data_IF_482861001054
#
_entry.id   IF_482861001054
#
_cell.length_a   1.000
_cell.length_b   1.000
_cell.length_c   1.000
_cell.angle_alpha   90.00
_cell.angle_beta   90.00
_cell.angle_gamma   90.00
#
_symmetry.space_group_name_H-M   'P 1'
#
loop_
_entity.id
_entity.type
_entity.pdbx_description
1 polymer ?
#
# COMPACT_ATOMS: atom_id res chain seq x y z
N UNK A 1 -18.43 -6.30 10.35
CA UNK A 1 -19.14 -4.97 10.97
C UNK A 1 -18.53 -3.86 11.77
N UNK A 2 -17.15 -3.04 11.02
CA UNK A 2 -16.82 -1.86 11.57
C UNK A 2 -17.75 -1.13 13.14
N UNK A 3 -17.16 -1.77 13.99
CA UNK A 3 -18.30 -0.89 15.34
C UNK A 3 -17.86 0.75 15.60
N UNK A 4 -19.48 1.18 15.32
CA UNK A 4 -19.10 2.49 15.71
C UNK A 4 -18.55 2.92 16.45
N UNK A 5 -17.75 4.42 16.30
CA UNK A 5 -17.28 5.12 17.29
C UNK A 5 -17.23 4.69 19.18
N UNK A 6 -18.95 5.25 18.68
CA UNK A 6 -19.61 5.34 19.69
C UNK A 6 -20.14 3.46 20.92
N UNK A 7 -20.03 2.61 19.79
CA UNK A 7 -20.02 1.42 20.73
C UNK A 7 -18.69 0.98 20.93
N UNK A 8 -17.89 1.32 20.52
CA UNK A 8 -16.57 1.24 20.79
C UNK A 8 -16.17 1.87 22.26
N UNK A 9 -16.16 3.28 22.30
CA UNK A 9 -16.35 4.32 23.48
C UNK A 9 -17.94 3.58 24.58
N UNK A 10 -18.61 3.16 24.71
CA UNK A 10 -19.51 2.63 25.17
C UNK A 10 -18.93 1.50 25.75
N UNK A 11 -18.01 0.56 25.22
CA UNK A 11 -17.64 -0.92 25.25
C UNK A 11 -16.58 -1.02 26.47
N UNK A 12 -15.48 -0.07 25.60
CA UNK A 12 -13.93 0.56 25.93
C UNK A 12 -13.79 1.59 26.93
N UNK A 13 -14.48 2.88 27.00
CA UNK A 13 -14.12 3.90 27.49
C UNK A 13 -13.86 4.62 26.58
N UNK A 14 -13.24 4.41 25.23
CA UNK A 14 -12.16 4.90 23.97
C UNK A 14 -12.56 4.53 23.21
N UNK A 15 -11.87 5.07 21.95
CA UNK A 15 -11.95 5.32 20.47
C UNK A 15 -10.76 5.23 19.61
N UNK A 16 -10.05 4.44 18.99
CA UNK A 16 -8.88 5.06 18.20
C UNK A 16 -10.00 5.47 16.56
N UNK A 17 -9.53 7.05 16.61
CA UNK A 17 -10.03 7.80 15.65
C UNK A 17 -9.33 8.58 14.51
N UNK A 18 -9.28 8.55 13.29
CA UNK A 18 -9.15 9.90 12.03
C UNK A 18 -10.01 10.97 11.71
N UNK A 19 -9.51 11.90 12.60
CA UNK A 19 -9.87 13.27 12.47
C UNK A 19 -9.36 13.83 10.95
N UNK A 20 -10.46 14.25 9.85
CA UNK A 20 -9.85 15.20 9.04
C UNK A 20 -10.04 16.63 9.28
N UNK A 21 -8.92 17.34 8.92
CA UNK A 21 -9.06 19.00 8.86
C UNK A 21 -9.49 19.50 7.87
N UNK A 22 -10.02 20.28 7.84
CA UNK A 22 -10.29 21.60 6.87
C UNK A 22 -9.25 22.24 6.63
N UNK A 23 -9.36 22.44 4.80
CA UNK A 23 -8.49 22.99 4.02
C UNK A 23 -7.66 24.16 4.61
N UNK A 24 -9.00 25.24 5.08
CA UNK A 24 -8.23 26.67 5.75
C UNK A 24 -7.84 26.08 7.38
N UNK A 25 -7.69 25.49 7.62
CA UNK A 25 -7.24 24.98 8.68
C UNK A 25 -5.37 25.16 8.91
N UNK A 26 -5.07 25.82 9.26
CA UNK A 26 -3.16 26.60 8.89
C UNK A 26 -2.67 24.87 9.63
N UNK A 27 -1.94 24.82 9.38
CA UNK A 27 -1.39 23.16 10.25
C UNK A 27 -0.80 23.33 11.79
N UNK A 28 -0.44 24.91 11.85
CA UNK A 28 0.22 24.78 13.11
C UNK A 28 -0.94 25.47 14.49
N UNK A 29 -1.88 25.74 13.55
CA UNK A 29 -2.96 26.66 14.48
C UNK A 29 -3.91 25.73 15.22
N UNK A 30 -4.22 24.92 14.28
CA UNK A 30 -5.22 23.56 14.22
C UNK A 30 -4.64 22.53 15.06
N UNK A 31 -3.43 22.40 14.91
CA UNK A 31 -2.67 21.35 15.80
C UNK A 31 -2.81 21.24 17.00
N UNK A 32 -2.78 22.16 17.88
CA UNK A 32 -3.32 22.49 19.50
C UNK A 32 -4.62 22.28 20.15
N UNK A 33 -5.32 22.88 19.20
CA UNK A 33 -6.74 22.94 19.72
C UNK A 33 -7.40 21.64 19.27
N UNK A 34 -7.00 21.36 18.46
CA UNK A 34 -7.43 19.89 17.77
C UNK A 34 -6.89 18.85 18.56
N UNK A 35 -5.61 18.73 18.73
CA UNK A 35 -4.78 17.86 19.54
C UNK A 35 -5.11 17.60 21.12
N UNK A 36 -5.99 18.92 21.53
CA UNK A 36 -6.74 18.88 23.38
C UNK A 36 -7.90 17.79 22.95
N UNK A 37 -8.17 17.63 21.85
CA UNK A 37 -9.64 16.78 22.06
C UNK A 37 -9.23 15.33 22.15
N UNK A 38 -8.47 15.02 21.97
CA UNK A 38 -7.49 13.35 22.02
C UNK A 38 -6.92 13.06 23.56
N UNK A 39 -7.56 11.87 24.32
CA UNK A 39 -7.02 11.41 25.52
C UNK A 39 -5.30 11.17 25.36
N UNK A 40 -5.01 11.93 26.33
CA UNK A 40 -3.80 11.36 26.87
C UNK A 40 -3.86 9.40 26.82
N UNK A 41 -2.48 8.64 25.91
CA UNK A 41 -2.60 7.44 26.32
C UNK A 41 -2.53 7.39 28.00
N UNK A 42 -3.01 6.61 28.28
CA UNK A 42 -3.62 6.39 29.16
C UNK A 42 -2.68 4.23 29.36
N UNK A 43 -1.63 4.09 29.70
CA UNK A 43 -0.75 3.27 29.10
C UNK A 43 -1.26 1.98 28.78
N UNK A 44 -1.18 1.86 27.43
CA UNK A 44 -1.56 0.38 26.51
C UNK A 44 -2.76 -0.63 27.75
N UNK A 45 -3.34 -0.45 27.21
CA UNK A 45 -4.31 -1.46 27.69
C UNK A 45 -4.76 -2.59 26.80
N UNK A 46 -4.33 -2.23 25.62
CA UNK A 46 -4.40 -3.52 24.14
C UNK A 46 -2.99 -4.25 24.10
N UNK A 47 -2.22 -4.12 24.77
CA UNK A 47 -1.17 -4.83 24.54
C UNK A 47 -0.63 -5.35 25.78
N UNK A 48 -0.94 -5.74 26.95
CA UNK A 48 -0.36 -6.97 28.04
C UNK A 48 0.59 -7.61 27.82
N UNK A 49 1.20 -7.86 26.54
CA UNK A 49 2.43 -8.78 26.28
C UNK A 49 3.38 -8.19 25.14
N UNK A 50 3.96 -6.69 25.51
CA UNK A 50 4.97 -6.31 25.14
C UNK A 50 5.54 -5.02 25.78
N UNK A 51 4.97 -4.88 27.41
CA UNK A 51 5.73 -4.17 27.75
C UNK A 51 6.91 -4.64 28.54
N UNK A 52 7.51 -5.95 29.11
CA UNK A 52 8.24 -6.01 29.64
C UNK A 52 9.45 -5.81 28.59
N UNK A 53 10.07 -5.31 28.02
CA UNK A 53 10.69 -4.99 27.11
C UNK A 53 11.45 -3.41 27.06
N UNK A 54 10.47 -2.72 27.47
CA UNK A 54 10.48 -1.28 27.73
C UNK A 54 11.06 -0.65 29.25
N UNK A 55 11.66 -1.19 29.78
CA UNK A 55 12.05 -0.64 31.15
C UNK A 55 13.67 0.20 31.13
N UNK A 56 14.36 0.73 30.10
CA UNK A 56 15.13 1.23 30.39
C UNK A 56 15.45 2.72 29.27
N UNK A 57 14.17 3.42 28.86
CA UNK A 57 14.16 4.88 28.88
C UNK A 57 13.49 5.66 29.16
N UNK A 58 14.25 6.33 29.52
CA UNK A 58 14.41 7.62 30.70
C UNK A 58 12.83 8.28 30.41
N UNK A 59 12.50 8.15 31.84
CA UNK A 59 11.65 9.51 31.64
C UNK A 59 11.99 10.97 30.98
N UNK A 60 10.88 10.68 29.94
CA UNK A 60 11.26 12.30 29.45
C UNK A 60 10.90 12.18 27.67
N UNK A 61 9.76 12.09 27.24
CA UNK A 61 8.62 12.25 26.09
C UNK A 61 7.86 12.32 26.53
N UNK A 62 6.66 12.22 27.26
CA UNK A 62 5.10 11.91 27.10
C UNK A 62 4.77 11.59 25.64
N UNK A 63 4.31 10.14 25.35
CA UNK A 63 3.99 9.78 23.21
C UNK A 63 2.64 10.68 23.63
N UNK A 64 2.61 11.86 22.64
CA UNK A 64 1.51 12.44 22.21
C UNK A 64 0.47 11.32 22.06
N UNK A 65 -0.57 12.12 22.84
CA UNK A 65 -2.20 11.26 23.14
C UNK A 65 -3.14 11.25 21.40
N UNK A 66 -1.98 12.33 20.29
CA UNK A 66 -2.26 11.99 19.16
C UNK A 66 -1.28 12.39 18.00
N UNK A 67 -1.28 12.03 16.42
CA UNK A 67 -0.43 12.47 15.28
C UNK A 67 -1.18 13.31 14.46
N UNK A 68 -0.19 13.86 14.01
CA UNK A 68 -0.50 14.83 13.27
C UNK A 68 -0.03 14.20 11.82
N UNK A 69 -0.94 14.21 10.82
CA UNK A 69 -0.15 13.59 9.39
C UNK A 69 -0.03 15.48 8.07
N UNK A 70 0.65 15.95 7.85
CA UNK A 70 0.46 16.63 7.77
C UNK A 70 0.23 17.00 5.99
N UNK A 71 0.62 16.31 5.33
CA UNK A 71 0.63 15.92 3.56
C UNK A 71 -0.75 15.29 3.83
N UNK A 72 -1.34 14.31 4.33
CA UNK A 72 -2.75 13.98 4.36
C UNK A 72 -4.11 15.38 5.60
N UNK A 73 -3.34 15.99 6.14
CA UNK A 73 -4.40 16.63 6.92
C UNK A 73 -5.55 15.86 7.49
N UNK A 74 -4.62 15.31 8.34
CA UNK A 74 -5.53 14.53 9.08
C UNK A 74 -4.66 14.96 10.70
N UNK A 75 -5.80 14.48 11.74
CA UNK A 75 -5.17 13.64 12.99
C UNK A 75 -5.60 12.67 13.40
N UNK A 76 -4.47 12.04 14.10
CA UNK A 76 -5.08 9.79 14.53
C UNK A 76 -4.56 10.21 15.87
N UNK A 77 -5.26 9.49 16.38
CA UNK A 77 -5.31 9.36 17.81
C UNK A 77 -7.16 8.53 18.42
N UNK A 78 -6.83 8.52 19.89
CA UNK A 78 -7.80 8.13 20.91
C UNK A 78 -8.52 9.02 21.03
N UNK A 79 -9.94 9.17 21.67
CA UNK A 79 -11.31 9.92 21.93
C UNK A 79 -11.81 8.99 22.94
N UNK A 80 -12.08 9.65 23.82
CA UNK A 80 -13.29 9.47 24.78
C UNK A 80 -14.45 10.33 24.17
N UNK A 81 -15.54 10.09 24.67
CA UNK A 81 -17.12 10.60 24.64
C UNK A 81 -17.19 12.16 24.28
N UNK A 82 -16.54 13.06 25.13
CA UNK A 82 -16.50 14.45 25.27
C UNK A 82 -15.37 14.96 23.79
N UNK A 83 -14.16 13.78 23.68
CA UNK A 83 -13.42 14.36 22.69
C UNK A 83 -14.02 13.99 21.49
N UNK A 84 -14.50 12.97 21.40
CA UNK A 84 -15.50 13.19 19.85
C UNK A 84 -16.14 14.03 19.60
N UNK A 85 -17.18 14.52 20.70
CA UNK A 85 -18.05 15.89 20.54
C UNK A 85 -17.48 16.88 20.08
N UNK A 86 -16.53 17.14 20.73
CA UNK A 86 -15.51 17.92 20.77
C UNK A 86 -14.66 18.57 19.40
N UNK A 87 -14.56 17.32 19.06
CA UNK A 87 -13.77 17.42 17.23
C UNK A 87 -14.81 17.31 16.43
N UNK A 88 -16.43 17.03 16.74
CA UNK A 88 -17.06 17.06 15.46
C UNK A 88 -18.03 18.28 16.00
N UNK A 89 -17.59 18.98 16.37
CA UNK A 89 -18.24 20.69 16.76
C UNK A 89 -16.71 21.24 16.10
N UNK A 90 -15.69 21.28 16.29
CA UNK A 90 -14.81 22.12 15.40
C UNK A 90 -14.76 22.50 14.04
N UNK A 91 -14.32 23.62 14.19
CA UNK A 91 -14.47 23.89 12.45
C UNK A 91 -13.38 23.76 11.66
N UNK A 92 -12.60 23.46 12.36
CA UNK A 92 -10.90 22.96 11.68
C UNK A 92 -11.27 21.06 11.46
N UNK A 93 -12.44 20.20 11.64
CA UNK A 93 -12.41 19.41 11.59
C UNK A 93 -13.72 18.63 10.53
N UNK A 94 -12.89 18.61 9.35
CA UNK A 94 -14.55 18.23 8.25
C UNK A 94 -15.35 17.10 8.66
N UNK A 95 -14.61 16.02 9.11
CA UNK A 95 -15.45 14.61 9.44
C UNK A 95 -14.03 14.19 10.72
N UNK A 96 -14.85 13.12 11.17
CA UNK A 96 -14.21 12.09 12.46
C UNK A 96 -14.87 10.34 12.45
N UNK A 97 -14.17 9.91 11.78
CA UNK A 97 -14.31 7.93 11.25
C UNK A 97 -13.32 7.17 11.97
N UNK A 98 -13.80 6.04 11.97
CA UNK A 98 -13.24 5.04 13.22
C UNK A 98 -11.76 4.71 12.57
N UNK A 99 -10.84 4.87 13.34
CA UNK A 99 -9.42 3.72 12.54
C UNK A 99 -9.82 2.37 12.53
N UNK A 100 -9.59 1.97 11.78
CA UNK A 100 -9.57 0.07 11.10
C UNK A 100 -8.05 0.12 11.10
N UNK A 101 -8.07 -1.50 11.74
CA UNK A 101 -6.68 -1.94 11.78
C UNK A 101 -6.58 -2.89 10.59
N UNK A 102 -5.59 -2.96 9.28
CA UNK A 102 -5.19 -3.08 8.50
C UNK A 102 -4.03 -3.94 8.67
N UNK A 103 -4.17 -5.43 7.50
CA UNK A 103 -3.03 -6.38 7.84
C UNK A 103 -2.33 -6.78 6.32
N UNK A 104 -1.22 -7.30 6.55
CA UNK A 104 -0.76 -7.75 5.60
C UNK A 104 -1.90 -8.97 4.48
N UNK A 105 -1.34 -8.88 3.55
CA UNK A 105 -2.41 -9.98 2.41
C UNK A 105 -1.01 -10.77 2.18
N UNK A 106 -0.89 -11.93 3.52
CA UNK A 106 -0.06 -12.50 2.76
C UNK A 106 -0.38 -13.52 1.98
N UNK A 107 0.96 -13.92 1.23
CA UNK A 107 0.94 -15.17 0.15
C UNK A 107 0.15 -16.62 0.76
N UNK A 108 -0.55 -17.22 -0.43
CA UNK A 108 -1.15 -18.29 -0.57
C UNK A 108 -0.25 -19.55 -0.29
N UNK A 109 0.41 -19.23 -0.99
CA UNK A 109 2.20 -20.33 -1.26
C UNK A 109 3.47 -19.73 -1.50
N UNK A 110 4.21 -20.50 -0.75
CA UNK A 110 5.25 -20.26 -0.25
C UNK A 110 6.33 -21.09 -1.32
N UNK A 111 7.31 -21.26 -2.25
CA UNK A 111 7.95 -22.33 -2.37
C UNK A 111 9.79 -21.58 -2.81
N UNK A 112 10.47 -22.63 -2.77
CA UNK A 112 11.97 -22.34 -3.20
C UNK A 112 12.29 -22.54 -4.55
N UNK A 113 12.00 -21.61 -5.37
CA UNK A 113 12.39 -21.82 -7.05
C UNK A 113 14.08 -22.63 -7.02
N UNK A 114 13.62 -23.20 -8.52
CA UNK A 114 14.62 -23.65 -9.27
C UNK A 114 15.27 -22.00 -9.36
N UNK A 115 16.79 -22.28 -9.70
CA UNK A 115 17.32 -20.76 -9.62
C UNK A 115 16.85 -19.97 -10.72
N UNK A 116 16.65 -19.18 -10.85
CA UNK A 116 15.33 -18.65 -12.28
C UNK A 116 16.66 -17.98 -12.86
N UNK A 117 16.40 -18.41 -14.75
CA UNK A 117 17.27 -17.50 -15.73
C UNK A 117 16.02 -16.28 -16.58
N UNK A 118 16.70 -15.22 -16.95
CA UNK A 118 16.33 -14.49 -17.83
C UNK A 118 15.52 -13.79 -17.45
N UNK A 119 14.54 -12.74 -18.05
CA UNK A 119 13.40 -12.59 -17.45
C UNK A 119 12.33 -13.39 -17.29
N UNK A 120 12.25 -13.27 -15.73
CA UNK A 120 10.89 -14.31 -14.94
C UNK A 120 9.28 -14.08 -15.67
N UNK A 121 8.40 -14.90 -16.03
CA UNK A 121 7.07 -14.81 -16.74
C UNK A 121 6.58 -13.33 -16.14
N UNK A 122 6.26 -13.20 -15.14
CA UNK A 122 5.35 -12.19 -14.81
C UNK A 122 6.15 -10.78 -15.38
N UNK A 123 7.09 -10.07 -15.36
CA UNK A 123 7.44 -9.51 -16.26
C UNK A 123 7.62 -9.55 -17.56
N UNK A 124 7.82 -10.87 -17.48
CA UNK A 124 7.45 -11.55 -19.22
C UNK A 124 6.17 -10.80 -20.01
N UNK A 125 5.29 -11.00 -19.31
CA UNK A 125 3.72 -11.47 -19.44
C UNK A 125 3.60 -9.94 -20.07
N UNK A 126 4.00 -9.24 -18.99
CA UNK A 126 3.60 -7.50 -19.07
C UNK A 126 4.28 -7.04 -20.26
N UNK A 127 4.97 -7.42 -20.88
CA UNK A 127 6.21 -7.18 -22.63
C UNK A 127 7.02 -5.96 -21.54
N UNK A 128 7.12 -6.10 -20.16
CA UNK A 128 8.09 -4.96 -19.92
C UNK A 128 9.22 -4.90 -20.75
N UNK A 129 10.06 -6.12 -21.46
CA UNK A 129 11.57 -6.32 -22.04
C UNK A 129 10.85 -5.27 -23.07
N UNK A 130 10.01 -4.88 -23.87
CA UNK A 130 9.70 -4.41 -24.89
C UNK A 130 9.29 -3.34 -25.17
N UNK A 131 8.90 -2.56 -23.56
CA UNK A 131 9.30 -1.54 -23.12
C UNK A 131 10.23 -0.88 -23.05
N UNK A 132 11.64 -1.72 -22.04
CA UNK A 132 12.79 -1.38 -21.57
C UNK A 132 13.45 -0.88 -23.13
N UNK A 133 13.33 -2.27 -23.99
CA UNK A 133 14.37 -1.81 -25.15
C UNK A 133 13.66 -0.17 -26.14
N UNK A 134 13.06 0.06 -25.87
CA UNK A 134 12.10 1.89 -26.14
C UNK A 134 12.90 2.56 -25.54
N UNK A 135 13.46 2.52 -24.36
CA UNK A 135 13.92 3.23 -22.99
C UNK A 135 13.48 3.50 -21.93
N UNK A 136 12.07 2.85 -21.81
CA UNK A 136 11.34 2.98 -20.31
C UNK A 136 11.52 2.86 -19.85
N UNK A 137 11.60 2.73 -18.06
CA UNK A 137 12.72 1.58 -17.37
C UNK A 137 12.27 1.84 -16.24
N UNK A 138 11.29 3.39 -16.00
CA UNK A 138 10.85 3.64 -15.05
C UNK A 138 11.54 4.63 -14.25
N UNK A 139 12.92 5.26 -15.25
CA UNK A 139 13.84 6.56 -14.55
C UNK A 139 13.04 7.65 -13.93
N UNK A 140 13.52 7.94 -12.94
CA UNK A 140 13.02 9.16 -12.24
C UNK A 140 11.85 9.35 -11.95
N UNK A 141 10.58 7.83 -11.77
CA UNK A 141 9.49 7.84 -11.16
C UNK A 141 10.02 7.85 -9.64
N UNK A 142 9.69 8.30 -8.77
CA UNK A 142 9.73 7.62 -7.61
C UNK A 142 8.29 6.85 -6.95
N UNK A 143 8.43 5.84 -6.47
CA UNK A 143 7.20 5.00 -6.01
C UNK A 143 7.33 4.50 -5.03
N UNK A 144 6.58 4.60 -4.39
CA UNK A 144 6.33 4.35 -2.66
C UNK A 144 5.84 3.01 -2.55
N UNK A 145 6.59 2.51 -1.88
CA UNK A 145 5.97 0.86 -0.89
C UNK A 145 6.17 0.86 0.23
N UNK A 146 4.72 0.75 0.19
CA UNK A 146 4.47 0.49 2.16
C UNK A 146 4.20 -1.02 2.15
N UNK A 147 4.94 -1.70 2.93
CA UNK A 147 4.90 -3.35 3.58
C UNK A 147 5.94 -3.54 4.51
N UNK A 148 6.38 -4.86 4.29
CA UNK A 148 7.23 -5.09 5.71
C UNK A 148 8.94 -4.54 5.82
N UNK A 149 9.01 -3.45 4.91
CA UNK A 149 10.46 -2.99 4.73
C UNK A 149 10.94 -3.95 3.59
N UNK A 150 12.46 -3.57 3.47
CA UNK A 150 12.88 -4.22 2.80
C UNK A 150 14.55 -4.73 2.49
N UNK A 151 15.02 -5.83 2.08
CA UNK A 151 16.54 -6.30 2.48
C UNK A 151 17.03 -5.74 0.94
N UNK A 152 17.64 -4.14 1.21
CA UNK A 152 18.35 -3.53 0.10
C UNK A 152 19.74 -4.13 -0.18
N UNK A 153 19.81 -5.05 0.47
CA UNK A 153 21.65 -5.99 0.49
C UNK A 153 21.32 -6.95 -0.62
N UNK A 154 20.17 -7.21 -1.25
CA UNK A 154 19.96 -8.26 -2.06
C UNK A 154 20.41 -7.79 -3.13
N UNK A 155 21.02 -8.50 -4.13
CA UNK A 155 22.15 -8.07 -5.56
C UNK A 155 20.83 -7.19 -6.39
N UNK A 156 19.33 -7.89 -6.58
CA UNK A 156 18.96 -7.16 -7.21
C UNK A 156 18.25 -6.10 -6.79
N UNK A 157 18.40 -5.74 -5.68
CA UNK A 157 18.00 -4.48 -5.68
C UNK A 157 18.74 -3.44 -4.81
N UNK A 158 20.24 -3.68 -5.59
CA UNK A 158 21.40 -2.87 -5.12
C UNK A 158 21.05 -1.21 -5.96
N UNK A 159 21.72 -0.46 -4.90
CA UNK A 159 21.08 0.72 -5.94
C UNK A 159 19.66 1.30 -6.12
N UNK A 160 18.51 0.30 -6.15
CA UNK A 160 17.18 0.68 -6.48
C UNK A 160 16.20 1.21 -5.28
N UNK A 161 16.92 0.99 -3.77
CA UNK A 161 16.36 1.91 -2.96
C UNK A 161 17.01 2.86 -2.96
N UNK A 162 16.30 3.97 -3.05
CA UNK A 162 16.46 5.63 -2.86
C UNK A 162 16.31 6.10 -1.68
N UNK A 163 15.01 5.76 -0.80
CA UNK A 163 14.52 6.49 0.44
C UNK A 163 14.14 5.41 1.27
N UNK A 164 14.64 5.58 2.35
CA UNK A 164 13.97 4.27 3.53
C UNK A 164 12.92 4.72 4.68
N UNK A 165 12.12 4.28 5.07
CA UNK A 165 11.44 5.15 6.38
C UNK A 165 10.68 3.78 7.02
N UNK A 166 11.12 3.89 8.54
CA UNK A 166 10.50 2.49 9.04
C UNK A 166 9.85 4.19 10.37
N UNK A 167 8.88 3.43 10.70
CA UNK A 167 7.27 4.18 11.42
C UNK A 167 7.41 3.13 12.96
N UNK A 168 7.22 4.08 13.74
CA UNK A 168 7.02 3.26 15.07
C UNK A 168 4.81 3.25 15.19
N UNK A 169 4.56 2.53 16.66
CA UNK A 169 3.22 2.44 16.37
C UNK A 169 2.71 3.34 16.92
N UNK A 170 3.35 4.45 16.80
CA UNK A 170 2.40 5.73 17.20
C UNK A 170 2.43 6.68 15.89
N UNK A 171 2.84 6.06 14.45
CA UNK A 171 2.99 6.50 12.98
C UNK A 171 4.32 7.79 12.96
N UNK A 172 5.34 7.81 14.38
CA UNK A 172 6.49 8.80 13.61
C UNK A 172 7.42 8.10 13.33
N UNK A 173 7.89 8.58 11.82
CA UNK A 173 9.13 7.99 11.50
C UNK A 173 10.43 8.06 12.51
N UNK A 174 11.07 7.16 12.51
CA UNK A 174 12.08 6.43 12.80
C UNK A 174 13.01 6.97 12.63
N UNK A 175 14.28 8.08 13.21
CA UNK A 175 15.03 8.55 13.12
C UNK A 175 16.45 7.64 12.43
N UNK A 176 16.88 7.71 11.36
CA UNK A 176 18.15 7.32 11.45
C UNK A 176 18.08 5.14 11.39
N UNK A 177 16.76 4.76 11.16
CA UNK A 177 16.21 3.66 10.93
C UNK A 177 17.29 2.79 9.83
N UNK A 178 17.88 1.58 10.63
CA UNK A 178 18.19 1.26 9.21
C UNK A 178 17.58 0.09 8.04
N UNK A 179 18.10 0.41 6.94
CA UNK A 179 17.22 -0.84 5.84
C UNK A 179 17.17 -2.45 6.45
N UNK A 180 15.81 -2.14 6.10
CA UNK A 180 15.55 -4.16 6.93
C UNK A 180 14.30 -4.48 6.49
N UNK A 181 14.40 -5.74 6.47
CA UNK A 181 12.75 -6.42 5.86
C UNK A 181 12.17 -6.66 7.67
N UNK A 182 11.30 -6.27 7.78
CA UNK A 182 10.87 -6.98 9.05
C UNK A 182 10.05 -8.53 9.18
N UNK A 183 9.80 -8.82 8.15
CA UNK A 183 8.79 -10.30 7.81
C UNK A 183 9.73 -10.98 7.29
N UNK A 184 9.52 -12.16 8.61
CA UNK A 184 10.67 -13.53 8.36
C UNK A 184 10.35 -13.97 6.69
N UNK A 185 9.49 -14.04 6.16
CA UNK A 185 9.44 -14.48 4.80
C UNK A 185 9.69 -13.46 3.69
N UNK A 186 10.38 -12.39 4.17
CA UNK A 186 10.38 -11.45 3.08
C UNK A 186 9.65 -10.66 2.18
N UNK A 187 8.21 -11.03 2.55
CA UNK A 187 7.35 -10.10 2.07
C UNK A 187 7.60 -9.23 1.18
N UNK A 188 7.90 -7.94 1.66
CA UNK A 188 8.29 -6.46 1.45
C UNK A 188 9.39 -6.42 0.34
N UNK A 189 10.68 -7.33 0.98
CA UNK A 189 11.49 -7.43 -0.46
C UNK A 189 11.15 -7.90 -1.63
N UNK A 190 10.54 -9.25 -1.07
CA UNK A 190 9.83 -9.99 -2.62
C UNK A 190 9.06 -9.03 -3.61
N UNK A 191 8.21 -7.67 -2.99
CA UNK A 191 7.17 -7.34 -3.79
C UNK A 191 8.01 -6.15 -3.95
N UNK A 192 9.35 -5.71 -3.61
CA UNK A 192 10.04 -4.46 -3.74
C UNK A 192 10.79 -4.90 -4.93
N UNK A 193 11.20 -5.95 -5.58
CA UNK A 193 11.92 -6.84 -6.30
C UNK A 193 11.21 -6.86 -7.35
N UNK A 194 9.81 -7.53 -7.26
CA UNK A 194 9.00 -7.83 -8.33
C UNK A 194 8.96 -6.36 -9.11
N UNK A 195 8.46 -5.14 -8.22
CA UNK A 195 8.42 -3.57 -8.90
C UNK A 195 9.42 -3.33 -9.83
N UNK A 196 10.65 -2.90 -9.02
CA UNK A 196 11.76 -2.16 -9.07
C UNK A 196 13.28 -3.13 -9.28
N UNK A 197 13.46 -4.88 -9.02
CA UNK A 197 14.15 -5.36 -9.43
C UNK A 197 14.98 -5.51 -10.06
N UNK A 198 16.61 -4.74 -10.39
CA UNK A 198 17.57 -4.86 -11.13
C UNK A 198 18.08 -6.14 -11.94
N UNK A 199 18.70 -6.47 -12.93
CA UNK A 199 19.12 -7.18 -13.39
C UNK A 199 20.43 -7.65 -12.44
N UNK A 200 20.40 -9.04 -12.13
CA UNK A 200 21.37 -9.77 -11.43
C UNK A 200 22.04 -10.90 -11.86
N UNK A 201 22.91 -11.19 -12.24
CA UNK A 201 23.44 -12.60 -13.25
C UNK A 201 22.39 -12.88 -14.18
N UNK A 202 21.87 -12.09 -15.19
CA UNK A 202 21.55 -12.39 -16.17
C UNK A 202 19.45 -12.70 -16.08
N UNK A 203 19.73 -12.90 -14.60
CA UNK A 203 17.89 -12.61 -14.28
C UNK A 203 17.16 -11.17 -14.21
N UNK A 204 15.96 -11.36 -14.57
CA UNK A 204 15.25 -10.09 -15.02
C UNK A 204 14.24 -10.27 -13.57
N UNK A 205 13.52 -9.68 -12.33
CA UNK A 205 12.81 -9.77 -11.71
C UNK A 205 11.60 -8.75 -11.66
N UNK A 206 12.30 -7.42 -11.82
CA UNK A 206 11.20 -6.04 -11.42
C UNK A 206 11.22 -5.88 -12.85
N UNK A 207 9.53 -5.04 -12.88
CA UNK A 207 9.31 -4.61 -13.86
C UNK A 207 9.65 -3.40 -14.40
N UNK A 208 9.87 -2.27 -13.60
CA UNK A 208 10.67 -0.95 -13.51
C UNK A 208 12.04 -1.08 -12.98
N UNK A 209 12.95 -1.50 -13.18
CA UNK A 209 14.35 -1.63 -12.76
C UNK A 209 15.10 -0.36 -13.07
N UNK A 210 14.48 1.02 -13.45
CA UNK A 210 15.56 1.97 -13.10
C UNK A 210 14.20 2.84 -12.17
N UNK A 211 13.06 2.25 -11.98
CA UNK A 211 12.30 3.33 -10.79
C UNK A 211 13.36 3.48 -9.71
N UNK A 212 12.36 4.73 -9.00
CA UNK A 212 13.11 5.07 -7.44
C UNK A 212 11.99 4.14 -6.65
N UNK A 213 13.19 3.48 -5.76
CA UNK A 213 11.96 2.76 -5.00
C UNK A 213 12.07 3.48 -3.44
N UNK A 214 10.78 4.23 -3.24
CA UNK A 214 10.61 4.69 -1.94
C UNK A 214 9.99 3.74 -0.91
N UNK A 215 10.87 3.01 -0.09
CA UNK A 215 10.60 1.72 0.84
C UNK A 215 9.87 1.85 2.32
N UNK A 216 9.22 1.55 2.73
CA UNK A 216 8.83 1.80 3.99
C UNK A 216 8.29 0.84 5.05
N UNK A 217 8.49 0.68 5.80
CA UNK A 217 8.63 -0.53 6.89
C UNK A 217 7.60 -0.29 8.00
N UNK A 218 5.92 -0.50 7.52
CA UNK A 218 4.54 0.00 7.83
C UNK A 218 3.97 -1.25 8.40
N UNK A 219 4.04 -2.34 8.16
CA UNK A 219 3.55 -3.95 8.57
C UNK A 219 5.11 -4.23 9.74
N UNK A 220 4.80 -3.46 11.04
CA UNK A 220 5.47 -4.72 12.18
C UNK A 220 4.84 -4.54 13.47
N UNK A 221 4.91 -5.09 14.13
CA UNK A 221 3.89 -5.36 15.53
C UNK A 221 3.50 -4.47 16.16
N UNK A 222 2.63 -4.22 17.02
CA UNK A 222 1.86 -2.83 17.90
C UNK A 222 0.56 -2.29 16.84
N UNK A 223 0.44 -0.86 17.00
CA UNK A 223 -0.90 -0.08 16.15
C UNK A 223 -0.18 -0.11 14.42
N UNK A 224 -0.31 -0.94 13.59
CA UNK A 224 0.12 -1.08 12.53
C UNK A 224 -0.71 0.15 11.37
N UNK A 225 -2.01 0.73 12.17
CA UNK A 225 -2.78 1.47 11.42
C UNK A 225 -1.93 3.06 11.28
N UNK A 226 -1.32 3.36 12.20
CA UNK A 226 -0.93 4.73 12.42
C UNK A 226 0.80 4.44 11.83
N UNK A 227 1.61 3.27 11.62
CA UNK A 227 2.41 3.08 10.79
C UNK A 227 2.11 3.67 9.26
N UNK A 228 1.00 2.93 9.09
CA UNK A 228 0.64 2.77 7.93
C UNK A 228 0.48 4.35 7.56
N UNK A 229 -0.50 4.91 8.22
CA UNK A 229 -1.02 6.42 8.18
C UNK A 229 0.41 7.21 7.94
N UNK A 230 1.40 7.25 8.13
CA UNK A 230 3.03 7.88 8.49
C UNK A 230 3.48 7.15 6.94
N UNK A 231 3.39 5.98 6.78
CA UNK A 231 3.64 5.56 5.65
C UNK A 231 2.94 6.81 4.15
N UNK A 232 2.00 6.57 4.41
CA UNK A 232 1.20 7.21 3.20
C UNK A 232 1.66 9.00 3.73
N UNK A 233 1.89 9.69 4.48
CA UNK A 233 1.65 10.92 4.60
C UNK A 233 3.27 10.56 4.43
N UNK A 234 4.06 10.46 4.39
CA UNK A 234 5.68 10.55 3.98
C UNK A 234 5.49 9.87 2.38
N UNK A 235 4.75 9.05 1.91
CA UNK A 235 4.76 8.92 0.53
C UNK A 235 4.42 10.29 -0.25
N UNK A 236 3.64 11.43 0.03
CA UNK A 236 3.36 12.19 -0.44
C UNK A 236 4.53 13.45 -0.62
N UNK A 237 5.14 13.18 0.81
CA UNK A 237 6.34 14.18 0.93
C UNK A 237 7.72 13.72 0.44
N UNK A 238 7.69 12.56 0.16
CA UNK A 238 8.94 12.24 -0.74
C UNK A 238 8.64 12.64 -2.29
N UNK A 239 7.37 12.90 -2.99
CA UNK A 239 7.17 13.31 -3.66
C UNK A 239 6.87 11.67 -4.84
N UNK A 240 5.88 10.55 -4.41
CA UNK A 240 6.01 9.37 -4.89
C UNK A 240 4.88 9.50 -5.73
N UNK A 241 5.17 9.08 -7.21
CA UNK A 241 3.52 9.10 -8.33
C UNK A 241 3.10 8.10 -7.83
N UNK A 242 3.74 6.82 -7.19
CA UNK A 242 2.73 5.63 -7.05
C UNK A 242 3.14 4.97 -5.93
N UNK A 243 2.12 4.54 -5.30
CA UNK A 243 2.21 3.93 -3.87
C UNK A 243 1.85 2.39 -4.32
N UNK A 244 2.58 1.60 -4.30
CA UNK A 244 1.89 -0.18 -4.00
C UNK A 244 1.62 -0.71 -3.02
N UNK A 245 0.78 -1.34 -2.29
CA UNK A 245 0.26 -1.52 -0.91
C UNK A 245 -0.01 -2.81 -1.37
N UNK A 246 0.06 -3.78 -0.84
CA UNK A 246 0.29 -5.57 -0.33
C UNK A 246 -0.76 -5.75 0.56
N UNK A 247 -1.62 -4.30 1.45
CA UNK A 247 -2.08 -4.78 2.62
C UNK A 247 -3.45 -4.32 2.89
N UNK A 248 -4.69 -4.81 3.52
CA UNK A 248 -6.04 -4.44 3.25
C UNK A 248 -6.68 -5.04 5.15
N UNK A 249 -7.89 -4.53 5.08
CA UNK A 249 -9.04 -5.02 5.65
C UNK A 249 -9.82 -5.45 5.19
N UNK A 250 -10.41 -7.02 5.58
CA UNK A 250 -11.99 -7.60 5.14
C UNK A 250 -12.97 -6.97 4.68
N UNK A 251 -13.58 -7.26 3.52
CA UNK A 251 -14.71 -6.25 3.40
C UNK A 251 -14.41 -5.02 2.82
N UNK A 252 -15.92 -4.44 2.49
CA UNK A 252 -15.61 -3.01 2.45
C UNK A 252 -16.31 -2.28 3.86
N UNK A 253 -14.74 -1.38 4.57
CA UNK A 253 -14.51 -0.54 5.41
C UNK A 253 -14.41 0.92 4.72
N UNK A 254 -15.23 1.82 5.51
CA UNK A 254 -15.13 3.17 4.75
C UNK A 254 -14.23 4.31 5.54
N UNK A 255 -13.29 3.17 6.15
CA UNK A 255 -11.94 4.23 7.10
C UNK A 255 -11.47 4.90 6.39
N UNK A 256 -11.00 4.59 5.42
CA UNK A 256 -9.67 5.00 4.69
C UNK A 256 -9.90 5.53 3.05
N UNK A 257 -11.54 5.56 3.17
CA UNK A 257 -11.46 5.97 1.40
C UNK A 257 -11.23 7.33 1.48
N UNK A 258 -11.09 8.61 2.40
CA UNK A 258 -11.18 9.67 2.16
C UNK A 258 -9.44 9.51 2.03
N UNK A 259 -8.76 9.22 2.44
CA UNK A 259 -7.38 9.09 2.54
C UNK A 259 -7.21 8.78 1.42
N UNK A 260 -7.58 7.72 0.23
CA UNK A 260 -7.31 7.37 -1.14
C UNK A 260 -7.55 8.59 -1.72
N UNK A 261 -8.75 9.50 -1.44
CA UNK A 261 -9.00 10.43 -2.23
C UNK A 261 -7.75 11.68 -2.21
N UNK A 262 -7.54 11.68 -1.00
CA UNK A 262 -5.92 13.07 -0.74
C UNK A 262 -4.73 12.40 -1.59
N UNK A 263 -4.65 11.07 -1.29
CA UNK A 263 -3.13 10.52 -1.71
C UNK A 263 -3.64 10.86 -3.54
N UNK A 264 -4.72 10.68 -4.41
CA UNK A 264 -4.80 10.99 -5.52
C UNK A 264 -4.95 12.53 -5.84
N UNK A 265 -5.43 13.49 -4.83
CA UNK A 265 -5.56 14.75 -5.05
C UNK A 265 -4.29 15.12 -4.57
N UNK A 266 -3.20 14.90 -4.23
CA UNK A 266 -1.65 14.85 -4.28
C UNK A 266 -0.83 14.17 -5.15
N UNK A 267 -1.79 13.96 -6.54
CA UNK A 267 -1.10 13.33 -7.62
C UNK A 267 -0.13 11.74 -7.36
N UNK A 268 -0.68 10.86 -6.00
CA UNK A 268 -0.47 9.36 -6.15
C UNK A 268 -0.82 8.18 -6.30
N UNK A 269 -0.67 7.55 -7.30
CA UNK A 269 -1.71 6.68 -7.76
C UNK A 269 -1.58 5.32 -6.77
N UNK A 270 -2.70 5.20 -6.11
CA UNK A 270 -2.90 4.04 -5.13
C UNK A 270 -3.30 2.58 -6.39
N UNK A 271 -2.41 1.71 -5.99
CA UNK A 271 -2.46 0.53 -6.21
C UNK A 271 -2.93 -0.36 -5.17
N UNK A 272 -3.63 -0.89 -5.00
CA UNK A 272 -3.76 -2.10 -4.22
C UNK A 272 -4.31 -3.34 -4.34
N UNK A 273 -3.65 -4.26 -3.56
CA UNK A 273 -4.13 -5.93 -3.87
C UNK A 273 -5.61 -5.86 -3.31
N UNK A 274 -6.39 -6.75 -3.91
CA UNK A 274 -7.94 -7.05 -3.38
C UNK A 274 -8.01 -7.83 -2.62
N UNK A 275 -7.10 -8.65 -2.21
CA UNK A 275 -7.19 -10.14 -1.13
C UNK A 275 -6.79 -11.44 -1.56
N UNK A 276 -6.94 -12.34 -0.74
CA UNK A 276 -6.58 -13.71 -1.40
C UNK A 276 -7.96 -14.65 -0.69
N UNK A 277 -8.91 -14.43 -0.67
CA UNK A 277 -10.08 -15.09 0.02
C UNK A 277 -11.13 -15.66 -1.05
N UNK A 278 -10.68 -15.65 -2.35
CA UNK A 278 -11.69 -15.88 -3.57
C UNK A 278 -12.60 -15.21 -3.86
N UNK A 279 -13.58 -15.86 -4.70
CA UNK A 279 -14.74 -14.95 -4.99
C UNK A 279 -15.80 -14.43 -3.75
N UNK A 280 -16.46 -13.73 -4.34
CA UNK A 280 -16.77 -12.95 -3.69
C UNK A 280 -16.69 -12.61 -2.12
N UNK A 281 -15.88 -12.00 -2.12
CA UNK A 281 -14.68 -11.17 -1.06
C UNK A 281 -14.20 -10.42 -1.85
N UNK A 282 -13.23 -9.33 -0.70
CA UNK A 282 -12.44 -8.33 -1.07
C UNK A 282 -12.17 -7.68 0.26
N UNK A 283 -10.63 -6.78 0.11
CA UNK A 283 -10.16 -6.02 0.86
C UNK A 283 -10.44 -4.39 0.59
N UNK A 284 -10.74 -3.72 1.85
CA UNK A 284 -10.07 -2.17 1.67
C UNK A 284 -9.06 -2.18 2.01
N UNK A 285 -8.66 -1.00 1.26
CA UNK A 285 -8.83 -0.59 0.30
C UNK A 285 -8.66 -0.32 -0.85
N UNK A 286 -8.54 -2.03 -1.09
CA UNK A 286 -8.19 -2.46 -2.72
C UNK A 286 -9.90 -2.81 -3.57
N UNK A 287 -11.10 -2.44 -2.34
CA UNK A 287 -12.29 -2.29 -2.73
C UNK A 287 -12.88 -1.15 -3.19
N UNK A 288 -11.87 -0.01 -2.88
CA UNK A 288 -12.37 1.41 -3.18
C UNK A 288 -12.56 2.00 -5.19
N UNK A 289 -13.64 3.13 -4.97
CA UNK A 289 -13.87 3.16 -6.80
C UNK A 289 -12.58 4.34 -6.41
N UNK A 290 -11.85 4.60 -5.83
CA UNK A 290 -10.40 5.15 -6.34
C UNK A 290 -9.26 4.81 -6.09
N UNK A 291 -9.14 3.54 -5.93
CA UNK A 291 -7.64 2.80 -5.94
C UNK A 291 -7.81 2.09 -7.13
N UNK A 292 -6.27 1.98 -7.57
CA UNK A 292 -6.42 0.97 -8.69
C UNK A 292 -6.06 -0.59 -7.95
N UNK A 293 -7.14 -1.29 -8.31
CA UNK A 293 -7.65 -2.60 -7.23
C UNK A 293 -6.76 -3.81 -8.77
N UNK A 294 -5.96 -4.45 -7.41
CA UNK A 294 -5.20 -5.36 -8.84
C UNK A 294 -5.54 -7.27 -7.99
N UNK A 295 -6.03 -8.00 -8.46
CA UNK A 295 -6.30 -9.33 -8.86
C UNK A 295 -5.13 -9.96 -9.10
N UNK A 296 -5.17 -11.64 -8.87
CA UNK A 296 -4.02 -12.47 -9.43
C UNK A 296 -4.65 -13.00 -10.40
N UNK A 297 -3.67 -13.18 -11.44
CA UNK A 297 -3.72 -14.06 -12.44
C UNK A 297 -2.53 -15.32 -12.92
N UNK A 298 -2.10 -16.73 -13.29
CA UNK A 298 -1.42 -17.76 -13.47
C UNK A 298 -0.99 -17.76 -15.14
N UNK A 299 -0.14 -18.10 -15.56
CA UNK A 299 0.44 -18.03 -16.68
C UNK A 299 -0.20 -18.07 -17.81
N UNK A 300 -0.67 -19.17 -17.34
CA UNK A 300 -2.80 -19.72 -18.86
C UNK A 300 -3.16 -18.27 -18.92
N UNK A 301 -3.43 -17.53 -18.04
CA UNK A 301 -4.24 -16.20 -17.82
C UNK A 301 -5.36 -16.41 -17.41
N UNK A 302 -5.56 -17.40 -16.40
CA UNK A 302 -6.60 -17.88 -15.60
C UNK A 302 -6.36 -16.92 -14.32
N UNK A 303 -7.70 -16.29 -14.09
CA UNK A 303 -7.65 -15.70 -12.24
C UNK A 303 -7.61 -17.03 -11.54
N UNK A 304 -6.73 -16.55 -10.46
CA UNK A 304 -6.39 -17.31 -9.86
C UNK A 304 -7.64 -17.58 -8.83
N UNK A 305 -7.79 -18.82 -8.46
CA UNK A 305 -8.90 -19.31 -7.62
C UNK A 305 -8.74 -18.61 -6.25
N UNK A 306 -7.64 -18.55 -5.38
CA UNK A 306 -7.76 -17.61 -4.26
C UNK A 306 -7.91 -15.94 -4.28
N UNK A 307 -7.81 -15.62 -5.69
CA UNK A 307 -8.11 -13.97 -6.13
C UNK A 307 -9.41 -13.55 -5.72
N UNK A 308 -9.41 -12.81 -4.44
CA UNK A 308 -10.58 -12.11 -4.35
C UNK A 308 -11.64 -11.28 -5.50
N UNK A 309 -12.72 -11.21 -5.48
CA UNK A 309 -13.56 -10.58 -6.56
C UNK A 309 -14.94 -9.61 -6.09
N UNK A 310 -15.30 -9.39 -6.23
CA UNK A 310 -16.48 -8.88 -6.07
C UNK A 310 -17.15 -7.41 -6.20
N UNK A 311 -19.05 -8.03 -6.70
CA UNK A 311 -19.92 -7.55 -7.16
C UNK A 311 -20.29 -6.10 -6.10
N UNK A 312 -20.55 -4.87 -5.99
CA UNK A 312 -20.75 -3.83 -5.34
C UNK A 312 -22.45 -3.00 -5.98
N UNK A 313 -23.16 -2.61 -5.21
CA UNK A 313 -24.31 -2.05 -5.63
C UNK A 313 -24.04 -1.03 -5.86
N UNK A 314 -23.24 -0.62 -6.24
CA UNK A 314 -22.51 0.89 -7.00
C UNK A 314 -22.88 1.05 -8.47
N UNK A 315 -23.39 2.46 -8.79
CA UNK A 315 -23.42 3.21 -9.82
C UNK A 315 -21.96 3.20 -10.65
N UNK A 316 -21.03 3.32 -10.32
CA UNK A 316 -19.75 3.75 -10.84
C UNK A 316 -18.31 2.42 -10.11
N UNK A 317 -17.71 1.73 -11.17
CA UNK A 317 -17.03 0.49 -10.23
C UNK A 317 -17.49 -0.53 -9.67
N UNK A 318 -18.84 -0.77 -10.47
CA UNK A 318 -19.30 -2.06 -9.64
C UNK A 318 -18.49 -3.36 -8.90
N UNK A 319 -17.44 -3.80 -10.40
CA UNK A 319 -16.64 -4.69 -10.16
C UNK A 319 -14.94 -4.48 -9.75
N UNK A 320 -14.82 -5.64 -8.37
CA UNK A 320 -13.69 -5.28 -8.01
C UNK A 320 -12.81 -6.64 -8.54
N UNK A 321 -11.62 -6.81 -8.68
CA UNK A 321 -10.49 -6.07 -9.00
C UNK A 321 -10.88 -5.33 -9.97
N UNK A 322 -9.92 -3.97 -10.52
CA UNK A 322 -10.26 -3.69 -11.47
C UNK A 322 -9.66 -4.09 -12.70
N UNK A 323 -8.19 -4.70 -12.63
CA UNK A 323 -7.52 -5.10 -13.46
C UNK A 323 -7.07 -6.40 -12.30
N UNK A 324 -6.53 -7.37 -13.43
CA UNK A 324 -5.94 -8.52 -12.83
C UNK A 324 -4.02 -8.67 -13.52
N UNK A 325 -2.96 -9.21 -13.05
CA UNK A 325 -1.44 -9.57 -12.84
C UNK A 325 -1.10 -10.63 -12.54
N UNK A 326 0.21 -11.05 -13.09
CA UNK A 326 0.48 -11.95 -12.77
C UNK A 326 0.95 -11.97 -11.35
N UNK A 327 0.24 -13.63 -10.56
CA UNK A 327 0.29 -13.24 -8.95
C UNK A 327 0.56 -15.06 -8.75
N UNK A 328 0.31 -15.86 -9.81
CA UNK A 328 0.88 -16.95 -9.52
C UNK A 328 2.23 -17.45 -9.70
N UNK A 329 2.73 -18.00 -8.67
CA UNK A 329 3.96 -18.80 -8.61
C UNK A 329 5.16 -17.55 -9.23
N UNK A 330 4.93 -16.55 -8.49
CA UNK A 330 5.56 -15.55 -8.72
C UNK A 330 7.18 -15.74 -8.12
N UNK A 331 8.34 -15.37 -9.39
CA UNK A 331 10.11 -15.41 -8.64
C UNK A 331 10.41 -13.98 -8.74
N UNK A 332 10.52 -13.94 -7.08
CA UNK A 332 11.62 -12.54 -6.72
C UNK A 332 12.35 -12.93 -5.90
N UNK A 333 12.96 -11.84 -5.70
CA UNK A 333 14.05 -12.21 -4.27
C UNK A 333 13.53 -12.34 -2.56
N UNK A 334 14.48 -13.71 -2.56
CA UNK A 334 13.74 -13.74 -1.30
C UNK A 334 14.85 -13.72 0.05
N UNK A 335 14.90 -14.95 0.73
CA UNK A 335 16.29 -14.59 1.83
C UNK A 335 17.72 -14.41 0.98
N UNK A 336 18.68 -14.09 1.95
CA UNK A 336 20.23 -14.81 2.18
C UNK A 336 20.70 -14.27 0.42
N UNK A 337 20.04 -12.90 -0.28
CA UNK A 337 20.41 -12.91 -1.63
C UNK A 337 19.75 -14.12 -2.78
N UNK A 338 19.54 -14.84 -2.19
CA UNK A 338 18.56 -15.89 -3.04
C UNK A 338 17.30 -15.88 -3.24
N UNK A 339 16.61 -16.40 -3.74
CA UNK A 339 14.99 -16.26 -4.92
C UNK A 339 14.16 -16.88 -4.36
N UNK A 340 13.50 -16.74 -4.19
CA UNK A 340 11.78 -16.87 -3.72
C UNK A 340 10.19 -17.04 -4.50
N UNK A 341 9.96 -18.17 -4.23
CA UNK A 341 8.33 -18.11 -4.96
C UNK A 341 7.53 -17.99 -4.40
N UNK A 342 6.24 -17.18 -5.00
CA UNK A 342 5.84 -16.70 -3.91
C UNK A 342 3.63 -16.51 -5.12
N UNK A 343 2.60 -16.82 -4.42
CA UNK A 343 1.49 -16.65 -5.29
C UNK A 343 0.88 -15.66 -4.18
N UNK A 344 0.51 -14.73 -4.51
CA UNK A 344 -1.10 -14.17 -4.02
C UNK A 344 -1.26 -12.91 -4.90
N UNK A 345 -1.95 -11.94 -4.65
CA UNK A 345 -2.40 -10.73 -5.36
C UNK A 345 -1.31 -9.83 -4.49
N UNK A 346 -0.63 -10.27 -3.45
CA UNK A 346 0.58 -8.99 -3.03
C UNK A 346 1.52 -9.42 -4.11
N UNK A 347 1.72 -10.14 -4.79
CA UNK A 347 2.36 -10.59 -5.79
C UNK A 347 2.03 -9.67 -7.21
N UNK A 348 0.52 -9.99 -7.37
CA UNK A 348 0.02 -9.23 -8.82
C UNK A 348 0.40 -7.71 -8.31
N UNK A 349 0.38 -7.14 -7.44
CA UNK A 349 0.05 -5.57 -7.25
C UNK A 349 1.31 -4.72 -7.89
N UNK A 350 2.46 -5.36 -7.19
CA UNK A 350 3.85 -4.37 -7.60
C UNK A 350 3.98 -4.61 -9.37
N UNK A 351 3.36 -5.67 -9.94
CA UNK A 351 3.46 -5.68 -11.64
C UNK A 351 2.92 -4.71 -12.16
N UNK A 352 1.80 -4.44 -11.34
CA UNK A 352 1.11 -2.88 -11.77
C UNK A 352 1.69 -1.76 -11.32
N UNK A 353 2.27 -1.62 -10.21
CA UNK A 353 2.79 -0.28 -10.13
C UNK A 353 4.06 -0.32 -10.64
N UNK A 354 4.48 -1.09 -11.10
CA UNK A 354 5.65 -0.88 -12.25
C UNK A 354 5.89 -0.52 -13.42
N UNK A 355 4.58 -1.06 -13.91
CA UNK A 355 3.41 -0.68 -15.19
C UNK A 355 3.83 0.71 -15.01
N UNK A 356 3.19 1.48 -14.15
CA UNK A 356 2.52 2.65 -13.89
C UNK A 356 3.71 3.30 -14.00
N UNK A 357 4.70 3.03 -13.16
CA UNK A 357 5.92 3.98 -13.52
C UNK A 357 6.78 3.77 -14.79
N UNK A 358 6.84 2.68 -16.04
CA UNK A 358 7.18 3.01 -17.00
C UNK A 358 6.18 3.66 -18.06
N UNK A 359 5.34 3.78 -17.80
CA UNK A 359 4.17 4.80 -18.44
C UNK A 359 4.21 6.20 -18.25
N UNK A 360 4.57 6.44 -16.81
CA UNK A 360 4.78 8.14 -16.66
C UNK A 360 6.00 8.30 -16.65
N UNK A 361 7.24 7.74 -17.02
CA UNK A 361 8.51 7.39 -17.53
C UNK A 361 7.93 8.31 -19.01
N UNK A 362 7.64 7.63 -19.65
CA UNK A 362 7.33 7.77 -20.97
C UNK A 362 6.30 8.94 -21.38
N UNK A 363 5.36 9.15 -20.44
CA UNK A 363 4.53 10.31 -20.64
C UNK A 363 4.59 11.25 -19.04
N UNK A 364 5.69 11.89 -19.23
CA UNK A 364 6.08 12.62 -17.20
C UNK A 364 5.25 13.67 -17.01
N UNK A 365 3.93 14.60 -18.25
CA UNK A 365 3.13 15.23 -18.04
C UNK A 365 1.87 14.61 -18.00
N UNK A 366 1.30 13.60 -17.81
CA UNK A 366 0.12 12.51 -17.98
C UNK A 366 -0.34 12.64 -16.36
N UNK A 367 -1.20 12.96 -15.96
CA UNK A 367 -1.70 12.62 -14.86
C UNK A 367 -2.06 11.06 -14.50
N UNK A 368 -2.26 11.03 -13.37
CA UNK A 368 -2.73 9.57 -12.39
C UNK A 368 -3.79 9.41 -13.15
N UNK A 369 -5.05 9.83 -13.30
CA UNK A 369 -6.29 9.43 -14.31
C UNK A 369 -5.99 9.12 -15.38
N UNK A 370 -5.17 9.49 -16.72
CA UNK A 370 -4.85 9.50 -17.58
C UNK A 370 -3.97 8.23 -17.38
N UNK A 371 -3.09 7.30 -16.99
CA UNK A 371 -2.33 6.73 -16.48
C UNK A 371 -3.03 5.70 -16.20
N UNK A 372 -3.69 5.72 -14.87
CA UNK A 372 -4.94 4.89 -15.10
C UNK A 372 -5.82 4.05 -15.97
N UNK A 373 -6.53 5.43 -16.52
CA UNK A 373 -7.47 4.75 -17.96
C UNK A 373 -6.47 4.31 -18.84
N UNK A 374 -5.38 4.19 -19.06
CA UNK A 374 -4.12 4.12 -19.94
C UNK A 374 -4.44 2.25 -19.66
N UNK A 375 -3.80 1.63 -18.23
CA UNK A 375 -3.76 0.35 -18.27
C UNK A 375 -4.79 -0.22 -17.76
N UNK A 376 -6.37 0.72 -17.79
CA UNK A 376 -7.57 -0.14 -17.44
C UNK A 376 -8.60 -0.76 -19.32
N UNK A 377 -7.95 0.24 -19.84
CA UNK A 377 -8.23 0.54 -21.27
C UNK A 377 -8.04 -0.73 -22.43
N UNK A 378 -6.71 -0.86 -21.98
CA UNK A 378 -5.65 -1.66 -22.70
C UNK A 378 -5.89 -2.90 -21.87
N UNK A 379 -6.06 -3.38 -20.93
CA UNK A 379 -6.43 -4.82 -20.43
C UNK A 379 -7.11 -5.35 -21.32
N UNK A 380 -6.45 -6.46 -20.82
CA UNK A 380 -7.10 -8.40 -21.88
C UNK A 380 -8.07 -8.83 -20.84
N UNK A 381 -9.39 -9.18 -21.19
CA UNK A 381 -10.10 -9.99 -20.46
C UNK A 381 -9.67 -11.38 -21.15
N UNK A 382 -9.52 -11.61 -22.33
CA UNK A 382 -9.67 -13.07 -22.75
C UNK A 382 -10.33 -13.80 -22.61
N UNK A 383 -10.45 -14.86 -21.96
CA UNK A 383 -11.21 -15.91 -21.66
C UNK A 383 -11.83 -15.73 -20.16
N UNK A 384 -11.23 -14.93 -19.36
CA UNK A 384 -11.89 -14.36 -18.04
C UNK A 384 -12.90 -14.19 -17.87
N UNK A 385 -14.07 -14.40 -16.63
CA UNK A 385 -14.67 -13.98 -16.20
C UNK A 385 -14.88 -12.48 -16.03
N UNK A 386 -15.51 -11.91 -16.27
CA UNK A 386 -15.57 -9.99 -15.92
C UNK A 386 -15.60 -10.21 -14.32
N UNK A 387 -16.85 -10.85 -14.08
CA UNK A 387 -16.83 -10.74 -12.38
C UNK A 387 -15.87 -10.83 -11.92
N UNK A 388 -14.61 -11.97 -12.09
CA UNK A 388 -13.42 -11.94 -11.69
C UNK A 388 -12.14 -11.22 -11.71
N UNK A 389 -12.09 -10.40 -13.22
CA UNK A 389 -11.15 -9.87 -13.99
C UNK A 389 -11.19 -8.17 -14.43
N UNK A 390 -12.47 -7.52 -14.12
CA UNK A 390 -13.77 -6.66 -14.56
C UNK A 390 -12.59 -6.21 -16.09
N UNK A 391 -11.62 -5.73 -16.30
CA UNK A 391 -11.41 -5.27 -17.66
C UNK A 391 -9.76 -6.30 -18.20
N UNK A 392 -9.59 -6.95 -16.92
CA UNK A 392 -8.77 -8.16 -17.60
C UNK A 392 -7.08 -8.12 -16.96
N UNK A 393 -6.42 -9.12 -17.91
CA UNK A 393 -4.97 -9.02 -17.67
C UNK A 393 -4.31 -7.97 -18.50
N UNK A 394 -3.61 -6.81 -17.69
CA UNK A 394 -2.78 -5.63 -18.26
C UNK A 394 -1.74 -5.74 -19.15
N UNK A 395 -1.55 -4.95 -19.64
CA UNK A 395 -0.87 -5.04 -21.41
C UNK A 395 -0.27 -4.05 -21.32
N UNK A 396 1.43 -3.78 -21.37
CA UNK A 396 2.24 -2.79 -21.17
C UNK A 396 2.78 -2.35 -22.45
N UNK A 397 2.67 -2.57 -23.45
CA UNK A 397 2.79 -1.98 -24.92
C UNK A 397 1.39 -1.49 -25.44
N UNK A 398 0.18 -2.15 -24.84
CA UNK A 398 -1.23 -1.40 -25.08
C UNK A 398 -1.35 -0.52 -24.38
N UNK A 399 -0.81 -0.29 -23.27
CA UNK A 399 -1.10 0.89 -22.35
C UNK A 399 -0.55 1.81 -23.16
N UNK A 400 0.91 1.84 -23.25
CA UNK A 400 2.05 2.58 -24.02
C UNK A 400 1.38 3.38 -25.14
N UNK A 401 0.34 2.31 -26.06
CA UNK A 401 -0.37 2.83 -27.46
C UNK A 401 -1.46 3.75 -26.88
N UNK A 402 -1.56 3.89 -25.71
CA UNK A 402 -3.41 4.41 -25.13
C UNK A 402 -2.89 6.16 -24.85
N UNK A 403 -1.46 6.50 -24.31
CA UNK A 403 -0.71 7.62 -23.78
C UNK A 403 -0.49 8.46 -25.17
#
# INVERSE_FOLDING_TARGET
MTASIRASIAQLGFAPVIAFLTAEASPEAADDAVLAHFTPEAGSALGGAAIAAAEDVGAADAVPAARVFRHLGIVYGTVEAAGLSALRASPAVRAVKPAAQLSLIRPVTAARPSEPRGTVWGVGHLQAPELWAQGWTGAGVRVAHLDTGVDATHPCLDGAVVEFAEFDHTGRRVPDAPIRDGDRDRHGTHTAATLAGRETDGVRVGVAPGAELCSALVIEGGDITARILGGMDWAVGVGARVLSMSLGIRGLVNSFLDLVAILRDNGVLPVVAIGNEGPGTSRSPGNYPRALSVGAHDRDGLVAGFSSSQRFQRRTHPLTPDVVAPGVDVVSAGREGGWQTLSGTSMATPHVAGLAALLMQAHPDADIDTIERAILESARLGSMAPERANHGAVDGLRALDRL
#
